data_IF_582820286521
#
_entry.id   IF_582820286521
#
_cell.length_a   1.000
_cell.length_b   1.000
_cell.length_c   1.000
_cell.angle_alpha   90.00
_cell.angle_beta   90.00
_cell.angle_gamma   90.00
#
_symmetry.space_group_name_H-M   'P 1'
#
loop_
_entity.id
_entity.type
_entity.pdbx_description
1 polymer ?
#
# COMPACT_ATOMS: atom_id res chain seq x y z
N UNK A 1 32.75 -43.21 -38.73
CA UNK A 1 33.34 -41.59 -39.65
C UNK A 1 32.52 -40.97 -40.02
N UNK A 2 31.46 -40.32 -39.16
CA UNK A 2 30.01 -40.05 -39.66
C UNK A 2 29.96 -38.88 -38.35
N UNK A 3 30.25 -39.17 -37.08
CA UNK A 3 30.23 -37.55 -36.40
C UNK A 3 31.15 -36.30 -36.44
N UNK A 4 32.46 -36.27 -37.24
CA UNK A 4 33.09 -35.67 -37.57
C UNK A 4 32.40 -34.69 -38.51
N UNK A 5 31.89 -34.85 -39.23
CA UNK A 5 31.33 -33.93 -40.53
C UNK A 5 29.82 -32.88 -39.95
N UNK A 6 29.43 -33.24 -38.78
CA UNK A 6 28.86 -32.27 -38.27
C UNK A 6 29.57 -30.62 -37.70
N UNK A 7 30.31 -31.28 -36.81
CA UNK A 7 30.86 -29.69 -35.95
C UNK A 7 31.91 -28.86 -37.11
N UNK A 8 32.23 -29.66 -38.12
CA UNK A 8 32.59 -28.48 -39.21
C UNK A 8 31.79 -27.50 -39.50
N UNK A 9 30.41 -27.69 -39.97
CA UNK A 9 29.55 -26.17 -40.07
C UNK A 9 29.02 -25.71 -38.90
N UNK A 10 29.57 -25.98 -37.82
CA UNK A 10 29.15 -24.70 -36.86
C UNK A 10 29.77 -23.41 -36.94
N UNK A 11 31.36 -23.74 -37.28
CA UNK A 11 32.08 -22.81 -37.58
C UNK A 11 32.14 -21.23 -38.88
N UNK A 12 30.93 -21.44 -39.21
CA UNK A 12 31.16 -20.28 -40.15
C UNK A 12 29.44 -19.66 -40.27
N UNK A 13 28.38 -19.37 -38.82
CA UNK A 13 27.55 -18.74 -38.97
C UNK A 13 28.26 -16.84 -39.07
N UNK A 14 27.72 -16.40 -40.18
CA UNK A 14 27.84 -15.14 -40.54
C UNK A 14 27.96 -14.15 -39.25
N UNK A 15 28.58 -13.13 -38.47
CA UNK A 15 29.15 -12.16 -37.66
C UNK A 15 27.40 -11.41 -37.38
N UNK A 16 26.50 -11.67 -38.19
CA UNK A 16 25.59 -10.49 -38.37
C UNK A 16 24.31 -11.23 -37.80
N UNK A 17 24.23 -12.55 -38.30
CA UNK A 17 23.11 -13.53 -36.83
C UNK A 17 23.25 -13.88 -35.68
N UNK A 18 24.62 -13.29 -34.93
CA UNK A 18 24.98 -13.44 -33.49
C UNK A 18 24.03 -12.16 -33.28
N UNK A 19 24.42 -11.43 -33.98
CA UNK A 19 24.33 -9.45 -33.98
C UNK A 19 22.49 -9.51 -33.51
N UNK A 20 21.67 -10.03 -34.44
CA UNK A 20 20.35 -10.19 -34.64
C UNK A 20 19.73 -10.71 -33.35
N UNK A 21 20.47 -11.89 -33.23
CA UNK A 21 19.98 -12.91 -31.72
C UNK A 21 20.22 -11.80 -30.59
N UNK A 22 21.58 -11.58 -30.62
CA UNK A 22 21.89 -10.89 -29.30
C UNK A 22 20.79 -8.80 -28.94
N UNK A 23 20.45 -8.24 -30.40
CA UNK A 23 19.54 -7.72 -30.28
C UNK A 23 17.99 -7.93 -29.77
N UNK A 24 17.85 -9.03 -30.45
CA UNK A 24 16.57 -9.69 -30.27
C UNK A 24 16.17 -10.31 -28.50
N UNK A 25 17.05 -10.95 -27.86
CA UNK A 25 17.29 -11.36 -26.39
C UNK A 25 17.22 -9.71 -25.65
N UNK A 26 18.13 -8.67 -26.03
CA UNK A 26 18.06 -7.33 -25.24
C UNK A 26 16.69 -6.88 -25.36
N UNK A 27 15.94 -7.18 -26.38
CA UNK A 27 14.66 -6.17 -26.99
C UNK A 27 13.74 -7.28 -26.10
N UNK A 28 13.61 -8.55 -25.94
CA UNK A 28 12.58 -9.37 -25.17
C UNK A 28 12.88 -9.55 -23.69
N UNK A 29 14.31 -9.26 -23.22
CA UNK A 29 14.19 -8.67 -21.86
C UNK A 29 13.76 -7.19 -21.47
N UNK A 30 14.28 -6.25 -22.45
CA UNK A 30 13.36 -4.94 -22.01
C UNK A 30 11.84 -5.21 -22.29
N UNK A 31 11.22 -5.73 -23.19
CA UNK A 31 9.88 -6.36 -23.01
C UNK A 31 9.25 -7.15 -21.83
N UNK A 32 9.93 -7.94 -21.04
CA UNK A 32 10.05 -8.58 -20.17
C UNK A 32 9.91 -7.67 -19.09
N UNK A 33 10.49 -6.78 -18.89
CA UNK A 33 11.00 -5.85 -17.90
C UNK A 33 9.62 -5.06 -18.09
N UNK A 34 9.12 -5.07 -18.85
CA UNK A 34 7.65 -3.66 -19.44
C UNK A 34 6.29 -4.95 -19.31
N UNK A 35 6.56 -6.26 -18.51
CA UNK A 35 5.57 -7.18 -18.75
C UNK A 35 4.50 -6.41 -18.17
N UNK A 36 3.14 -6.67 -18.53
CA UNK A 36 2.17 -5.93 -17.56
C UNK A 36 1.73 -6.08 -16.21
N UNK A 37 2.36 -7.49 -15.81
CA UNK A 37 2.34 -7.82 -14.48
C UNK A 37 3.33 -6.90 -13.58
N UNK A 38 4.28 -5.76 -13.74
CA UNK A 38 4.67 -5.19 -13.52
C UNK A 38 3.59 -3.80 -13.20
N UNK A 39 2.37 -3.88 -13.54
CA UNK A 39 2.07 -2.25 -13.16
C UNK A 39 1.40 -2.21 -11.89
N UNK A 40 1.04 -2.99 -11.61
CA UNK A 40 0.48 -2.89 -9.87
C UNK A 40 1.71 -2.03 -9.00
N UNK A 41 2.99 -3.39 -9.00
CA UNK A 41 4.24 -2.64 -8.43
C UNK A 41 4.35 -1.13 -8.83
N UNK A 42 4.63 -0.91 -10.06
CA UNK A 42 4.92 0.68 -10.22
C UNK A 42 3.53 1.64 -9.47
N UNK A 43 2.39 1.25 -9.82
CA UNK A 43 1.50 2.26 -9.32
C UNK A 43 1.66 2.04 -7.58
N UNK A 44 1.94 1.07 -6.69
CA UNK A 44 2.61 1.55 -5.43
C UNK A 44 3.94 2.47 -5.17
N UNK A 45 4.59 1.64 -5.65
CA UNK A 45 5.73 2.89 -5.77
C UNK A 45 5.76 4.49 -5.96
N UNK A 46 4.76 4.79 -7.25
CA UNK A 46 4.02 5.85 -7.44
C UNK A 46 3.22 6.39 -6.30
N UNK A 47 2.74 6.15 -5.69
CA UNK A 47 1.96 6.22 -4.29
C UNK A 47 2.90 6.42 -2.85
N UNK A 48 3.55 5.71 -2.94
CA UNK A 48 5.12 5.59 -1.81
C UNK A 48 5.56 7.32 -2.28
N UNK A 49 6.18 7.35 -3.63
CA UNK A 49 6.83 8.53 -3.43
C UNK A 49 5.22 9.83 -3.67
N UNK A 50 4.20 9.60 -3.70
CA UNK A 50 2.84 10.81 -3.82
C UNK A 50 2.95 11.21 -2.51
N UNK A 51 3.14 10.56 -1.49
CA UNK A 51 3.60 10.55 0.29
C UNK A 51 4.51 11.44 0.55
N UNK A 52 5.71 12.18 0.06
CA UNK A 52 6.54 13.00 0.33
C UNK A 52 5.79 14.69 -0.02
N UNK A 53 5.39 14.66 -1.70
CA UNK A 53 4.73 16.06 -1.93
C UNK A 53 3.20 15.96 -1.05
N UNK A 54 2.95 15.28 -0.88
CA UNK A 54 1.52 15.26 -0.15
C UNK A 54 1.60 16.39 1.21
N UNK A 55 2.58 15.05 2.14
CA UNK A 55 2.88 15.41 2.78
C UNK A 55 2.88 17.49 3.20
N UNK A 56 4.02 17.90 2.03
CA UNK A 56 4.91 18.90 2.22
C UNK A 56 3.92 19.69 1.74
N UNK A 57 2.60 19.50 0.82
CA UNK A 57 1.66 20.52 0.43
C UNK A 57 0.97 20.68 2.14
N UNK A 58 0.49 19.87 2.79
CA UNK A 58 0.39 19.89 4.34
C UNK A 58 0.82 21.02 4.69
N UNK A 59 2.53 20.69 5.18
CA UNK A 59 3.01 21.57 5.71
C UNK A 59 3.36 23.08 5.76
N UNK A 60 3.06 23.13 3.98
CA UNK A 60 3.19 24.62 3.59
C UNK A 60 1.92 25.46 3.58
N UNK A 61 0.74 24.72 4.00
CA UNK A 61 -0.80 25.22 4.41
C UNK A 61 -1.45 25.29 2.58
N UNK A 62 -0.66 24.41 1.35
CA UNK A 62 -1.77 24.11 0.21
C UNK A 62 -2.27 23.54 0.14
N UNK A 63 -3.46 23.26 0.84
CA UNK A 63 -4.41 22.20 1.28
C UNK A 63 -4.96 21.92 -0.25
N UNK A 64 -5.55 22.90 -0.73
CA UNK A 64 -5.76 22.31 -2.26
C UNK A 64 -5.22 21.49 -2.97
N UNK A 65 -3.80 21.60 -3.17
CA UNK A 65 -3.26 20.97 -3.86
C UNK A 65 -2.69 19.24 -2.83
N UNK A 66 -3.06 19.60 -1.84
CA UNK A 66 -2.46 18.50 -1.23
C UNK A 66 -4.12 17.53 -1.10
N UNK A 67 -5.13 18.46 -1.51
CA UNK A 67 -6.31 17.38 -1.67
C UNK A 67 -6.30 16.64 -2.94
N UNK A 68 -5.70 17.42 -3.92
CA UNK A 68 -5.03 17.24 -5.12
C UNK A 68 -5.10 15.90 -5.21
N UNK A 69 -3.45 16.04 -4.70
CA UNK A 69 -2.45 15.01 -4.69
C UNK A 69 -2.79 13.48 -3.40
N UNK A 70 -3.44 14.03 -2.45
CA UNK A 70 -4.26 12.75 -1.82
C UNK A 70 -5.41 11.99 -2.62
N UNK A 71 -6.10 12.94 -3.56
CA UNK A 71 -6.94 12.22 -4.37
C UNK A 71 -7.20 11.09 -5.48
N UNK A 72 -5.45 11.75 -5.82
CA UNK A 72 -4.60 10.99 -6.95
C UNK A 72 -4.46 9.55 -6.03
N UNK A 73 -3.57 9.62 -5.17
CA UNK A 73 -2.84 8.79 -5.11
C UNK A 73 -4.06 7.62 -4.41
N UNK A 74 -5.17 7.88 -3.74
CA UNK A 74 -6.19 7.21 -3.20
C UNK A 74 -6.93 6.73 -4.96
N UNK A 75 -6.74 7.43 -5.83
CA UNK A 75 -7.94 7.00 -7.11
C UNK A 75 -6.45 5.64 -7.74
N UNK A 76 -4.96 6.28 -8.04
CA UNK A 76 -4.72 5.34 -8.03
C UNK A 76 -4.80 3.68 -7.66
N UNK A 77 -4.48 3.83 -6.20
CA UNK A 77 -4.97 2.64 -5.49
C UNK A 77 -6.31 1.93 -5.55
N UNK A 78 -7.36 2.59 -5.97
CA UNK A 78 -8.52 1.84 -6.35
C UNK A 78 -8.38 1.30 -8.05
N UNK A 79 -7.36 1.60 -8.71
CA UNK A 79 -7.16 1.47 -10.19
C UNK A 79 -6.30 0.29 -10.25
N UNK A 80 -5.40 0.23 -9.47
CA UNK A 80 -4.55 -0.77 -9.42
C UNK A 80 -4.85 -2.07 -8.39
N UNK A 81 -5.66 -1.74 -7.93
CA UNK A 81 -6.81 -2.85 -6.62
C UNK A 81 -7.26 -3.74 -8.05
N UNK A 82 -8.60 -2.67 -8.65
CA UNK A 82 -9.42 -3.46 -9.70
C UNK A 82 -8.80 -4.15 -10.87
N UNK A 83 -7.16 -3.53 -11.21
CA UNK A 83 -6.68 -4.34 -12.14
C UNK A 83 -5.78 -5.46 -12.08
N UNK A 84 -5.20 -5.71 -10.83
CA UNK A 84 -4.73 -6.75 -10.31
C UNK A 84 -5.66 -7.99 -10.34
N UNK A 85 -6.86 -7.20 -9.45
CA UNK A 85 -8.15 -8.30 -9.60
C UNK A 85 -8.56 -9.00 -10.60
N UNK A 86 -8.37 -8.31 -11.75
CA UNK A 86 -9.49 -8.30 -13.36
C UNK A 86 -8.48 -9.51 -13.79
N UNK A 87 -7.12 -8.53 -14.36
CA UNK A 87 -6.21 -9.60 -14.94
C UNK A 87 -5.33 -10.78 -13.95
N UNK A 88 -5.74 -10.86 -12.89
CA UNK A 88 -4.81 -12.15 -11.99
C UNK A 88 -3.25 -11.53 -11.76
N UNK A 89 -3.28 -10.17 -12.04
CA UNK A 89 -1.34 -9.91 -11.77
C UNK A 89 -1.20 -9.40 -10.26
N UNK A 90 -1.23 -10.50 -9.26
CA UNK A 90 -0.99 -10.17 -8.41
C UNK A 90 0.54 -10.79 -7.99
N UNK A 91 1.14 -9.68 -7.43
CA UNK A 91 2.77 -10.05 -7.21
C UNK A 91 2.29 -10.59 -5.66
N UNK A 92 3.47 -11.44 -5.25
CA UNK A 92 4.02 -11.54 -3.70
C UNK A 92 4.05 -10.21 -3.14
N UNK A 93 5.05 -9.34 -3.76
CA UNK A 93 5.60 -8.41 -3.05
C UNK A 93 4.73 -7.17 -3.04
N UNK A 94 3.92 -6.99 -4.16
CA UNK A 94 2.40 -6.27 -4.49
C UNK A 94 1.96 -6.33 -3.65
N UNK A 95 1.36 -7.42 -3.03
CA UNK A 95 0.39 -7.38 -2.75
C UNK A 95 0.67 -7.15 -0.44
N UNK A 96 1.92 -7.00 -0.65
CA UNK A 96 2.54 -6.87 0.95
C UNK A 96 2.71 -5.29 0.78
N UNK A 97 3.33 -4.73 -0.46
CA UNK A 97 3.44 -3.70 -0.41
C UNK A 97 2.54 -2.26 -0.33
N UNK A 98 1.43 -2.91 -1.22
CA UNK A 98 -0.26 -1.81 -1.01
C UNK A 98 -0.63 -1.42 0.38
N UNK A 99 -0.80 -2.45 1.17
CA UNK A 99 -1.40 -1.83 2.39
C UNK A 99 -0.44 -1.17 3.51
N UNK A 100 0.90 -1.21 3.29
CA UNK A 100 1.96 -0.51 3.41
C UNK A 100 1.69 0.90 2.92
N UNK A 101 1.66 1.06 1.67
CA UNK A 101 1.82 2.45 1.05
C UNK A 101 0.54 2.85 1.63
N UNK A 102 -0.65 2.30 1.64
CA UNK A 102 -2.08 3.32 2.12
C UNK A 102 -1.93 3.62 3.40
N UNK A 103 -1.41 2.78 4.56
CA UNK A 103 -0.98 3.14 5.89
C UNK A 103 -0.01 4.19 6.01
N UNK A 104 0.84 4.44 5.14
CA UNK A 104 1.92 5.09 4.98
C UNK A 104 1.47 6.57 4.65
N UNK A 105 0.84 6.68 3.38
CA UNK A 105 -0.03 7.47 3.47
C UNK A 105 -0.96 7.93 4.44
N UNK A 106 -1.91 7.60 4.60
CA UNK A 106 -2.77 8.43 5.99
C UNK A 106 -2.29 8.53 6.79
N UNK A 107 -1.62 7.85 8.07
CA UNK A 107 -0.49 8.39 8.64
C UNK A 107 0.18 9.59 8.99
N UNK A 108 0.90 9.30 7.34
CA UNK A 108 1.72 10.79 7.24
C UNK A 108 1.08 12.48 7.64
N UNK A 109 -0.26 11.87 6.58
CA UNK A 109 -0.87 13.00 6.56
C UNK A 109 -2.04 13.41 8.06
N UNK A 110 -2.13 12.58 8.50
CA UNK A 110 -2.93 12.70 10.13
C UNK A 110 -1.56 13.70 11.01
N UNK A 111 -0.28 13.10 10.81
CA UNK A 111 0.71 13.74 11.23
C UNK A 111 1.20 14.86 11.05
N UNK A 112 1.23 15.16 9.76
CA UNK A 112 1.40 16.19 8.89
C UNK A 112 0.07 17.16 9.37
N UNK A 113 -1.53 17.36 9.58
CA UNK A 113 -2.03 18.06 9.85
C UNK A 113 -1.88 18.13 11.68
N UNK A 114 -1.53 17.69 12.09
CA UNK A 114 -1.35 17.88 13.32
C UNK A 114 -0.42 18.14 14.10
N UNK A 115 0.47 18.59 13.30
CA UNK A 115 2.39 19.17 13.29
C UNK A 115 1.59 20.48 12.79
N UNK A 116 0.56 20.97 12.49
CA UNK A 116 0.49 22.33 11.78
C UNK A 116 -1.52 22.87 12.22
N UNK A 117 -1.94 21.71 13.61
CA UNK A 117 -2.70 22.17 14.26
C UNK A 117 -4.18 22.30 13.97
N UNK A 118 -4.30 21.36 12.76
CA UNK A 118 -5.80 21.19 12.16
C UNK A 118 -6.39 19.58 12.98
N UNK A 119 -5.34 19.19 13.05
CA UNK A 119 -6.00 17.60 14.03
C UNK A 119 -5.10 17.76 15.38
N UNK A 120 -5.63 16.83 16.65
CA UNK A 120 -5.47 17.15 17.61
C UNK A 120 -4.34 15.77 17.38
N UNK A 121 -3.21 15.90 18.25
CA UNK A 121 -1.78 14.95 18.54
C UNK A 121 -2.50 13.66 18.73
N UNK A 122 -3.58 13.80 19.44
CA UNK A 122 -4.18 12.38 20.49
C UNK A 122 -4.62 11.60 19.14
N UNK A 123 -5.49 12.04 18.90
CA UNK A 123 -5.76 11.53 17.30
C UNK A 123 -4.81 10.68 16.54
N UNK A 124 -3.78 12.00 15.99
CA UNK A 124 -2.97 11.49 14.98
C UNK A 124 -2.16 9.98 15.37
N UNK A 125 -1.32 10.13 17.18
CA UNK A 125 -0.74 8.88 17.61
C UNK A 125 -1.63 7.42 17.58
N UNK A 126 -3.04 8.09 18.03
CA UNK A 126 -4.12 6.93 18.09
C UNK A 126 -4.12 5.93 16.67
N UNK A 127 -4.29 6.94 15.74
CA UNK A 127 -4.28 6.20 14.35
C UNK A 127 -2.79 5.30 13.88
N UNK A 128 -1.93 6.09 13.91
CA UNK A 128 -0.77 5.95 13.88
C UNK A 128 -0.23 4.41 14.90
N UNK A 129 -0.34 4.29 15.95
CA UNK A 129 -0.16 3.32 16.95
C UNK A 129 -1.35 2.27 16.08
N UNK A 130 -2.20 2.41 15.87
CA UNK A 130 -3.33 1.21 15.65
C UNK A 130 -2.81 0.88 14.51
N UNK A 131 -2.41 1.46 13.11
CA UNK A 131 -1.94 1.21 12.33
C UNK A 131 -0.71 0.59 11.59
N UNK A 132 0.40 0.80 13.13
CA UNK A 132 1.49 0.17 13.15
C UNK A 132 1.35 -1.38 14.11
N UNK A 133 0.39 -1.49 15.03
CA UNK A 133 0.09 -2.51 15.85
C UNK A 133 -0.30 -3.48 14.52
N UNK A 134 -1.09 -2.94 13.60
CA UNK A 134 -1.53 -4.43 12.31
C UNK A 134 -0.68 -4.49 11.66
N UNK A 135 -0.03 -3.42 10.97
CA UNK A 135 1.42 -3.83 10.55
C UNK A 135 2.27 -4.99 11.01
N UNK A 136 2.87 -4.89 12.06
CA UNK A 136 3.31 -5.42 12.77
C UNK A 136 2.85 -6.78 13.27
N UNK A 137 1.15 -6.76 13.83
CA UNK A 137 0.68 -8.18 13.25
C UNK A 137 0.89 -8.80 12.28
N UNK A 138 0.48 -8.33 11.29
CA UNK A 138 0.55 -8.76 9.76
C UNK A 138 2.08 -9.34 9.59
N UNK A 139 2.96 -8.82 9.46
CA UNK A 139 4.36 -9.12 9.15
C UNK A 139 4.66 -10.31 10.42
N UNK A 140 4.85 -10.08 11.51
CA UNK A 140 4.82 -11.25 12.18
C UNK A 140 4.47 -12.38 12.44
N UNK A 141 3.14 -12.37 11.48
CA UNK A 141 2.45 -13.66 11.25
C UNK A 141 2.81 -14.29 9.99
N UNK A 142 3.12 -13.45 9.14
CA UNK A 142 3.69 -14.04 7.79
C UNK A 142 4.78 -14.49 8.03
N UNK A 143 5.69 -14.36 9.06
CA UNK A 143 6.98 -14.84 8.93
C UNK A 143 7.19 -15.78 10.19
N UNK A 144 6.11 -16.01 10.69
CA UNK A 144 5.93 -17.16 11.69
C UNK A 144 5.12 -18.34 11.50
N UNK A 145 4.15 -17.83 11.13
CA UNK A 145 3.12 -19.06 10.87
C UNK A 145 2.43 -19.45 9.28
N UNK A 146 3.57 -18.93 8.19
CA UNK A 146 2.77 -19.62 6.66
C UNK A 146 1.85 -18.75 6.13
N UNK A 147 1.66 -18.59 5.01
CA UNK A 147 0.86 -17.55 4.09
C UNK A 147 -0.27 -17.45 4.21
N UNK A 148 -0.46 -16.37 5.36
CA UNK A 148 -2.07 -15.84 5.62
C UNK A 148 -2.80 -15.33 4.77
N UNK A 149 -4.23 -15.77 4.80
CA UNK A 149 -5.61 -15.63 3.82
C UNK A 149 -6.41 -14.63 5.26
N UNK A 150 -5.40 -13.14 5.55
CA UNK A 150 -6.23 -12.23 6.75
C UNK A 150 -7.57 -11.39 6.62
N UNK A 151 -8.47 -12.22 5.96
CA UNK A 151 -9.69 -11.52 5.19
C UNK A 151 -9.70 -9.91 6.30
N UNK A 152 -9.52 -8.77 6.04
CA UNK A 152 -9.30 -7.53 6.40
C UNK A 152 -10.93 -7.64 7.19
N UNK A 153 -10.81 -7.13 8.93
CA UNK A 153 -12.20 -7.32 9.17
C UNK A 153 -13.23 -5.59 9.17
N UNK A 154 -14.63 -6.18 8.60
CA UNK A 154 -15.49 -5.24 8.46
C UNK A 154 -15.22 -4.19 8.99
N UNK A 155 -14.99 -3.73 10.27
CA UNK A 155 -14.41 -3.17 11.54
C UNK A 155 -13.30 -1.74 10.94
N UNK A 156 -12.13 -2.58 10.12
CA UNK A 156 -11.44 -2.18 9.98
C UNK A 156 -11.50 -1.24 8.65
N UNK A 157 -12.11 -1.75 7.53
CA UNK A 157 -12.71 -1.37 6.55
C UNK A 157 -13.86 0.36 6.92
N UNK A 158 -14.65 0.25 7.77
CA UNK A 158 -14.94 1.04 8.20
C UNK A 158 -14.29 2.74 8.39
N UNK A 159 -13.14 1.75 9.91
CA UNK A 159 -12.37 2.58 10.22
C UNK A 159 -11.85 3.01 9.31
N UNK A 160 -10.84 3.20 8.29
CA UNK A 160 -10.14 3.57 6.94
C UNK A 160 -11.00 4.08 6.56
N UNK A 161 -12.11 3.98 5.75
CA UNK A 161 -13.59 4.81 5.66
C UNK A 161 -13.21 6.40 6.06
N UNK A 162 -13.77 6.07 7.49
CA UNK A 162 -13.49 6.87 8.39
C UNK A 162 -12.71 8.20 8.70
N UNK A 163 -10.83 7.59 8.40
CA UNK A 163 -9.84 8.19 8.54
C UNK A 163 -10.03 8.71 7.23
N UNK A 164 -10.30 8.18 6.05
CA UNK A 164 -10.00 9.15 5.02
C UNK A 164 -11.09 10.44 4.75
N UNK A 165 -12.41 9.86 5.19
CA UNK A 165 -13.65 10.89 5.06
C UNK A 165 -13.03 12.50 6.17
N UNK A 166 -12.45 12.51 7.15
CA UNK A 166 -12.08 13.10 8.19
C UNK A 166 -10.82 14.18 7.29
N UNK A 167 -9.66 13.03 7.23
CA UNK A 167 -8.69 13.87 6.36
C UNK A 167 -9.47 14.52 5.00
N UNK A 168 -9.98 14.13 4.64
CA UNK A 168 -10.55 15.15 2.77
C UNK A 168 -11.26 16.08 3.90
N UNK A 169 -12.11 16.13 4.54
CA UNK A 169 -12.99 17.29 5.38
C UNK A 169 -12.06 17.90 6.08
N UNK A 170 -10.93 17.47 6.51
CA UNK A 170 -9.73 18.64 7.18
C UNK A 170 -8.90 19.32 6.17
N UNK A 171 -8.44 18.71 5.16
CA UNK A 171 -8.23 19.36 3.88
C UNK A 171 -9.23 20.19 3.64
N UNK A 172 -10.06 19.87 3.39
CA UNK A 172 -11.54 20.67 2.47
C UNK A 172 -11.60 21.98 3.49
N UNK A 173 -11.79 21.75 4.90
CA UNK A 173 -12.06 22.94 5.70
C UNK A 173 -10.36 24.16 5.79
N UNK A 174 -9.24 23.89 5.38
CA UNK A 174 -8.19 24.00 5.26
C UNK A 174 -8.60 25.25 3.92
N UNK A 175 -8.98 24.48 2.73
CA UNK A 175 -8.24 24.77 1.45
C UNK A 175 -9.43 25.70 0.76
N UNK A 176 -10.76 25.80 1.11
CA UNK A 176 -12.02 26.28 0.39
C UNK A 176 -13.01 26.80 1.52
N UNK A 177 -13.90 26.18 2.48
CA UNK A 177 -14.76 26.27 3.16
C UNK A 177 -14.35 26.06 4.69
N UNK A 178 -14.83 27.08 5.69
CA UNK A 178 -15.34 26.51 6.80
C UNK A 178 -16.47 25.38 7.02
N UNK A 179 -15.52 24.16 7.75
CA UNK A 179 -17.08 23.62 8.36
C UNK A 179 -17.45 23.46 9.62
N UNK A 180 -18.77 23.34 9.57
CA UNK A 180 -19.35 24.08 11.26
C UNK A 180 -18.30 22.74 12.24
N UNK A 181 -18.05 23.41 13.72
CA UNK A 181 -17.22 23.11 14.24
C UNK A 181 -17.71 21.49 15.12
N UNK A 182 -19.29 21.23 15.46
CA UNK A 182 -19.90 20.33 15.90
C UNK A 182 -19.59 18.86 14.52
N UNK A 183 -19.65 19.47 13.31
CA UNK A 183 -19.33 18.22 12.91
C UNK A 183 -17.97 17.62 12.33
N UNK A 184 -16.91 18.74 12.61
CA UNK A 184 -15.28 18.05 12.67
C UNK A 184 -15.30 17.44 13.87
N UNK A 185 -15.76 17.91 15.41
CA UNK A 185 -15.61 17.50 16.30
C UNK A 185 -16.23 16.25 16.17
N UNK A 186 -17.99 15.87 15.78
CA UNK A 186 -18.06 14.49 15.97
C UNK A 186 -17.56 13.57 14.86
N UNK A 187 -17.02 13.89 13.39
CA UNK A 187 -16.12 12.80 12.92
C UNK A 187 -15.18 12.52 13.55
N UNK A 188 -13.76 13.65 14.46
CA UNK A 188 -12.38 13.44 15.30
C UNK A 188 -13.40 12.34 16.26
N UNK A 189 -14.35 12.23 16.94
CA UNK A 189 -14.75 11.30 17.70
C UNK A 189 -15.48 9.89 17.39
N UNK A 190 -15.36 10.24 16.29
CA UNK A 190 -16.38 8.90 15.52
C UNK A 190 -14.94 8.14 14.74
N UNK A 191 -14.02 8.52 14.53
CA UNK A 191 -12.66 8.43 13.88
C UNK A 191 -11.80 7.52 15.17
N UNK A 192 -11.98 8.38 16.23
CA UNK A 192 -11.12 7.87 17.52
C UNK A 192 -12.37 6.75 18.24
N UNK A 193 -13.69 6.35 18.19
CA UNK A 193 -13.91 5.27 18.36
C UNK A 193 -14.01 4.24 17.00
N UNK A 194 -13.80 3.86 16.30
CA UNK A 194 -14.10 3.31 15.23
C UNK A 194 -12.55 2.50 14.97
N UNK A 195 -11.10 3.85 15.57
CA UNK A 195 -9.77 3.31 15.74
C UNK A 195 -9.73 2.80 17.16
N UNK A 196 -10.08 2.56 17.73
CA UNK A 196 -10.05 2.12 19.44
C UNK A 196 -11.02 0.54 19.10
N UNK A 197 -12.11 0.27 18.45
CA UNK A 197 -13.07 -0.44 17.85
C UNK A 197 -12.01 -1.48 17.38
N UNK A 198 -11.78 -1.41 16.54
CA UNK A 198 -11.07 -2.00 15.55
C UNK A 198 -9.71 -2.24 16.01
N UNK A 199 -8.79 -1.91 16.72
CA UNK A 199 -7.51 -1.95 17.57
C UNK A 199 -7.74 -3.12 18.08
N UNK A 200 -8.57 -3.01 19.37
CA UNK A 200 -9.41 -4.25 20.04
C UNK A 200 -9.35 -5.29 19.34
N UNK A 201 -10.33 -5.39 18.23
CA UNK A 201 -10.60 -6.97 17.48
C UNK A 201 -9.48 -7.26 16.92
N UNK A 202 -8.35 -6.43 16.49
CA UNK A 202 -6.96 -6.93 15.93
C UNK A 202 -6.33 -7.82 16.98
N UNK A 203 -6.21 -6.66 18.57
CA UNK A 203 -5.31 -7.52 19.19
C UNK A 203 -6.38 -9.12 20.14
N UNK A 204 -7.62 -8.54 19.82
CA UNK A 204 -8.23 -10.02 20.55
C UNK A 204 -8.07 -11.24 19.71
N UNK A 205 -8.72 -10.76 18.56
CA UNK A 205 -8.36 -11.80 17.35
C UNK A 205 -6.96 -12.59 17.07
N UNK A 206 -5.29 -11.91 16.83
CA UNK A 206 -4.29 -12.23 17.38
C UNK A 206 -4.14 -12.58 18.48
N UNK A 207 -4.55 -12.57 19.70
CA UNK A 207 -4.12 -13.21 21.11
C UNK A 207 -4.98 -14.26 21.02
N UNK A 208 -6.11 -14.48 20.18
CA UNK A 208 -6.65 -16.12 20.31
C UNK A 208 -6.21 -17.10 19.52
N UNK A 209 -5.59 -16.69 17.99
CA UNK A 209 -5.09 -17.31 17.39
C UNK A 209 -3.83 -17.74 17.49
N UNK A 210 -2.83 -17.14 18.48
CA UNK A 210 -1.53 -17.44 19.10
C UNK A 210 -1.68 -18.30 20.00
N UNK A 211 -2.42 -18.27 20.73
CA UNK A 211 -2.63 -19.30 21.84
C UNK A 211 -3.06 -20.61 21.43
N UNK A 212 -3.73 -20.37 20.25
CA UNK A 212 -5.01 -21.86 19.22
C UNK A 212 -3.61 -22.87 18.82
N UNK A 213 -2.41 -22.05 18.44
CA UNK A 213 -1.32 -22.65 18.05
C UNK A 213 -0.57 -23.41 18.79
N UNK A 214 -0.31 -22.67 19.83
CA UNK A 214 0.79 -22.94 20.60
C UNK A 214 0.00 -24.00 21.52
N UNK A 215 -0.98 -24.34 21.08
CA UNK A 215 -1.69 -25.57 22.26
C UNK A 215 -1.76 -26.95 21.43
N UNK A 216 -1.68 -26.67 19.98
CA UNK A 216 -1.08 -27.70 19.00
C UNK A 216 -0.20 -28.22 18.85
N UNK A 217 1.16 -27.18 19.03
CA UNK A 217 2.75 -27.54 19.33
C UNK A 217 2.76 -28.20 20.77
N UNK A 218 2.09 -28.27 21.56
CA UNK A 218 2.38 -28.71 22.95
C UNK A 218 1.85 -29.94 23.27
N UNK A 219 0.56 -30.42 22.46
CA UNK A 219 0.11 -31.65 22.46
C UNK A 219 0.85 -32.92 21.81
#
# INVERSE_FOLDING_TARGET
MSQWRYYKNLSAKPKNIVRYQKNECLQDDFMTYLSPRHIPNIITIVRIVLVWPTVMMILKRQFQWALVLFFIAGVSDAIDGFLAKHYGWISRIGSLLDPIADKLLLTSCYLAAASIGLLPWWLAILVAVRDLVIIVGAVGYYFLLHPFEGQPTWTSKLNTFCQILLLLTTLWQGGFQSVPPHWMNGLIYLVAATTIVSGIQYVTHWGKQFFREKKIFSD
#
